data_IF_089246762692
#
_entry.id   IF_089246762692
#
_cell.length_a   1.000
_cell.length_b   1.000
_cell.length_c   1.000
_cell.angle_alpha   90.00
_cell.angle_beta   90.00
_cell.angle_gamma   90.00
#
_symmetry.space_group_name_H-M   'P 1'
#
loop_
_entity.id
_entity.type
_entity.pdbx_description
1 polymer ?
#
# COMPACT_ATOMS: atom_id res chain seq x y z
N UNK A 1 11.61 4.81 -9.81
CA UNK A 1 10.36 5.23 -9.16
C UNK A 1 10.07 4.37 -7.37
N UNK A 2 9.61 5.36 -6.62
CA UNK A 2 9.48 4.89 -5.56
C UNK A 2 7.81 5.40 -4.84
N UNK A 3 6.89 4.52 -4.86
CA UNK A 3 5.84 4.75 -4.72
C UNK A 3 5.43 3.65 -3.43
N UNK A 4 4.41 4.61 -2.58
CA UNK A 4 3.55 4.16 -1.13
C UNK A 4 2.22 3.76 -1.94
N UNK A 5 2.05 2.27 -1.65
CA UNK A 5 0.69 1.76 -1.77
C UNK A 5 -0.27 1.60 -0.76
N UNK A 6 -0.90 2.04 -0.76
CA UNK A 6 -2.44 2.02 0.09
C UNK A 6 -2.53 0.86 0.28
N UNK A 7 -3.00 0.53 1.75
CA UNK A 7 -3.35 -1.62 1.80
C UNK A 7 -4.39 -1.94 1.56
N UNK A 8 -5.20 -0.76 1.00
CA UNK A 8 -6.93 -1.35 -0.02
C UNK A 8 -6.04 -1.77 -0.69
N UNK A 9 -4.97 -1.03 -1.49
CA UNK A 9 -4.98 -1.20 -3.18
C UNK A 9 -4.33 -2.72 -2.71
N UNK A 10 -3.44 -2.76 -1.68
CA UNK A 10 -2.33 -4.12 -1.58
C UNK A 10 -2.92 -5.24 -1.61
N UNK A 11 -3.90 -5.10 -0.64
CA UNK A 11 -5.14 -6.35 -0.39
C UNK A 11 -6.18 -6.82 -1.23
N UNK A 12 -6.54 -5.88 -1.89
CA UNK A 12 -7.15 -6.04 -3.65
C UNK A 12 -6.33 -6.75 -4.43
N UNK A 13 -5.31 -6.20 -5.14
CA UNK A 13 -4.53 -6.62 -5.06
C UNK A 13 -3.64 -8.11 -5.62
N UNK A 14 -4.40 -8.52 -4.16
CA UNK A 14 -3.82 -10.04 -3.78
C UNK A 14 -5.18 -10.94 -3.64
N UNK A 15 -6.43 -10.66 -3.65
CA UNK A 15 -7.11 -11.13 -3.66
C UNK A 15 -7.67 -11.18 -5.36
N UNK A 16 -7.01 -10.56 -6.08
CA UNK A 16 -8.04 -9.97 -7.64
C UNK A 16 -6.51 -10.25 -8.41
N UNK A 17 -5.75 -11.34 -8.42
CA UNK A 17 -4.25 -10.83 -9.52
C UNK A 17 -4.36 -10.10 -10.84
N UNK A 18 -5.71 -10.61 -11.28
CA UNK A 18 -5.52 -9.83 -12.50
C UNK A 18 -6.43 -8.20 -12.51
N UNK A 19 -6.69 -8.00 -11.40
CA UNK A 19 -7.40 -6.36 -11.32
C UNK A 19 -6.34 -5.28 -11.57
N UNK A 20 -6.78 -4.34 -11.73
CA UNK A 20 -5.70 -3.18 -11.92
C UNK A 20 -5.06 -2.92 -10.76
N UNK A 21 -5.24 -3.41 -9.25
CA UNK A 21 -4.52 -3.14 -7.90
C UNK A 21 -3.50 -4.82 -8.10
N UNK A 22 -3.83 -5.78 -8.74
CA UNK A 22 -3.56 -6.72 -9.07
C UNK A 22 -1.72 -6.43 -9.63
N UNK A 23 -2.33 -5.97 -11.16
CA UNK A 23 -1.10 -5.15 -11.80
C UNK A 23 -0.02 -4.51 -11.56
N UNK A 24 -0.26 -3.71 -10.51
CA UNK A 24 -0.09 -2.96 -9.33
C UNK A 24 1.21 -3.52 -8.44
N UNK A 25 0.61 -4.89 -8.01
CA UNK A 25 1.38 -5.82 -7.33
C UNK A 25 2.62 -6.32 -8.17
N UNK A 26 1.78 -7.04 -9.18
CA UNK A 26 3.19 -7.68 -10.18
C UNK A 26 3.94 -6.61 -10.46
N UNK A 27 3.39 -5.58 -10.96
CA UNK A 27 4.77 -4.30 -11.66
C UNK A 27 5.84 -4.30 -10.61
N UNK A 28 5.68 -4.32 -9.12
CA UNK A 28 6.36 -3.90 -8.23
C UNK A 28 7.89 -6.20 -8.34
N UNK A 29 6.69 -6.85 -8.08
CA UNK A 29 7.49 -7.95 -8.10
C UNK A 29 8.34 -8.10 -9.25
N UNK A 30 7.81 -7.68 -10.36
CA UNK A 30 8.77 -7.59 -11.42
C UNK A 30 10.53 -6.59 -11.59
N UNK A 31 9.68 -5.91 -10.22
CA UNK A 31 11.14 -4.81 -10.41
C UNK A 31 10.70 -3.07 -11.39
N UNK A 32 9.99 -3.03 -11.51
CA UNK A 32 9.21 -1.57 -12.17
C UNK A 32 9.43 -0.31 -10.86
N UNK A 33 8.87 -0.82 -10.21
CA UNK A 33 9.52 0.45 -9.10
C UNK A 33 9.58 -0.24 -7.48
N UNK A 34 9.73 0.63 -6.82
CA UNK A 34 10.00 0.27 -5.01
C UNK A 34 8.98 0.79 -4.51
N UNK A 35 8.86 -0.37 -3.82
CA UNK A 35 7.32 -0.25 -2.55
C UNK A 35 7.77 0.38 -1.45
N UNK A 36 7.62 1.08 -1.17
CA UNK A 36 7.77 1.50 0.14
C UNK A 36 6.17 1.70 1.38
N UNK A 37 6.69 1.01 2.71
CA UNK A 37 5.57 1.07 3.22
C UNK A 37 6.22 1.54 4.76
N UNK A 38 5.26 1.68 5.71
CA UNK A 38 5.82 1.89 7.00
C UNK A 38 5.26 0.89 7.68
N UNK A 39 5.81 1.03 9.01
CA UNK A 39 5.56 -0.03 10.42
C UNK A 39 3.95 0.12 10.36
N UNK A 40 3.46 0.70 10.70
CA UNK A 40 1.92 0.87 10.87
C UNK A 40 0.70 0.46 9.81
N UNK A 41 1.79 0.51 8.58
CA UNK A 41 1.03 -0.14 7.25
C UNK A 41 1.08 -1.79 7.27
N UNK A 42 2.43 -2.12 7.57
CA UNK A 42 2.87 -3.47 7.59
C UNK A 42 1.75 -4.27 8.36
N UNK A 43 1.72 -3.66 9.77
CA UNK A 43 0.40 -3.99 10.99
C UNK A 43 -0.74 -3.99 10.43
N UNK A 44 -1.49 -2.75 9.70
CA UNK A 44 -2.95 -3.00 9.03
C UNK A 44 -2.62 -4.38 8.22
N UNK A 45 -2.01 -4.46 6.96
CA UNK A 45 -1.73 -5.50 6.15
C UNK A 45 -2.15 -6.83 7.05
N UNK A 46 -0.93 -7.60 7.93
CA UNK A 46 -0.91 -8.65 8.68
C UNK A 46 -2.33 -8.79 9.94
N UNK A 47 -2.85 -7.27 10.07
CA UNK A 47 -4.43 -7.44 10.75
C UNK A 47 -5.61 -7.88 9.83
N UNK A 48 -5.81 -7.22 8.65
CA UNK A 48 -6.69 -7.78 7.35
C UNK A 48 -6.47 -8.86 6.79
N UNK A 49 -5.38 -9.54 6.50
CA UNK A 49 -4.90 -10.80 6.33
C UNK A 49 -5.49 -11.60 7.40
N UNK A 50 -5.55 -11.27 8.27
CA UNK A 50 -6.06 -12.66 9.68
C UNK A 50 -7.22 -12.25 9.57
N UNK A 51 -8.09 -11.26 8.93
CA UNK A 51 -9.42 -11.11 8.78
C UNK A 51 -9.92 -12.53 8.14
N UNK A 52 -11.24 -13.66 8.63
CA UNK A 52 -11.65 -14.98 8.17
C UNK A 52 -11.77 -14.69 7.45
N UNK A 53 -12.82 -13.41 6.36
CA UNK A 53 -13.45 -13.52 5.18
C UNK A 53 -12.16 -13.67 4.37
N UNK A 54 -11.34 -13.10 4.26
CA UNK A 54 -9.65 -12.34 3.51
C UNK A 54 -9.44 -13.96 3.39
N UNK A 55 -9.01 -14.13 4.84
CA UNK A 55 -8.09 -15.81 5.32
C UNK A 55 -8.85 -16.77 4.35
N UNK A 56 -9.87 -16.66 3.69
CA UNK A 56 -10.77 -17.76 3.66
C UNK A 56 -10.59 -17.87 1.90
N UNK A 57 -10.90 -16.26 1.41
CA UNK A 57 -11.01 -16.38 0.42
C UNK A 57 -9.23 -16.10 -0.81
N UNK A 58 -8.34 -16.43 0.24
CA UNK A 58 -6.97 -16.12 -0.31
C UNK A 58 -6.44 -18.34 -0.12
N UNK A 59 -7.08 -18.78 0.68
CA UNK A 59 -7.20 -19.91 1.36
C UNK A 59 -5.47 -19.65 2.11
N UNK A 60 -5.36 -19.27 2.61
CA UNK A 60 -4.19 -18.73 3.22
C UNK A 60 -4.28 -19.32 4.72
N UNK A 61 -3.23 -20.08 5.38
CA UNK A 61 -3.22 -20.65 6.70
C UNK A 61 -2.38 -19.77 6.98
N UNK A 62 -1.89 -19.60 8.73
CA UNK A 62 -1.39 -18.66 9.69
C UNK A 62 0.10 -18.78 9.03
N UNK A 63 0.66 -19.63 8.80
CA UNK A 63 2.30 -19.63 8.02
C UNK A 63 1.85 -19.12 6.66
N UNK A 64 1.24 -19.10 6.12
CA UNK A 64 1.36 -18.85 4.94
C UNK A 64 1.30 -16.98 4.89
N UNK A 65 0.63 -16.78 5.87
CA UNK A 65 0.43 -14.87 6.25
C UNK A 65 1.68 -14.66 7.02
N UNK A 66 2.44 -15.07 7.91
CA UNK A 66 3.32 -14.82 8.37
C UNK A 66 5.07 -15.32 7.54
N UNK A 67 4.95 -15.64 6.91
CA UNK A 67 5.75 -15.95 5.75
C UNK A 67 5.53 -14.72 4.38
N UNK A 68 4.24 -14.37 4.28
CA UNK A 68 4.45 -13.46 3.22
C UNK A 68 4.50 -11.80 4.19
N UNK A 69 3.91 -11.78 5.34
CA UNK A 69 4.42 -10.37 5.81
C UNK A 69 6.17 -10.22 5.95
N UNK A 70 6.51 -11.20 6.10
CA UNK A 70 8.31 -11.30 6.74
C UNK A 70 8.81 -11.08 5.08
N UNK A 71 8.36 -11.67 4.18
CA UNK A 71 8.94 -11.06 2.86
C UNK A 71 8.85 -9.98 2.65
N UNK A 72 7.17 -9.63 2.64
CA UNK A 72 7.42 -7.96 2.38
C UNK A 72 7.78 -6.58 3.10
N UNK A 73 8.15 -7.35 4.09
CA UNK A 73 8.99 -6.17 4.98
C UNK A 73 10.73 -6.39 4.45
N UNK A 74 10.95 -7.88 4.33
CA UNK A 74 12.44 -7.49 3.74
C UNK A 74 12.29 -6.78 2.19
N UNK A 75 11.69 -6.87 1.29
CA UNK A 75 11.19 -6.41 0.29
C UNK A 75 11.03 -5.06 0.07
N UNK A 76 10.38 -4.49 0.28
CA UNK A 76 9.67 -3.10 0.93
C UNK A 76 10.64 -2.44 1.46
N UNK A 77 11.01 -1.17 0.92
CA UNK A 77 11.43 -0.25 1.97
C UNK A 77 10.40 0.01 3.46
N UNK A 78 11.08 0.09 3.77
CA UNK A 78 10.58 0.66 5.36
C UNK A 78 10.49 1.81 5.77
N UNK A 79 9.81 3.03 5.79
CA UNK A 79 10.37 4.21 6.52
C UNK A 79 9.71 4.56 7.41
N UNK A 80 10.60 4.59 8.56
CA UNK A 80 9.91 5.16 10.18
C UNK A 80 9.17 6.38 9.58
N UNK A 81 8.11 6.70 10.49
CA UNK A 81 7.24 7.75 10.06
C UNK A 81 6.75 8.56 12.14
N UNK A 82 7.90 7.77 12.44
CA UNK A 82 7.91 8.48 14.08
C UNK A 82 8.00 10.17 13.84
N UNK A 83 7.00 10.74 14.58
CA UNK A 83 7.16 12.19 14.36
C UNK A 83 7.03 13.35 13.32
N UNK A 84 6.09 12.06 12.12
CA UNK A 84 5.78 13.07 11.06
C UNK A 84 4.22 13.40 11.14
N UNK A 85 3.76 14.56 11.55
CA UNK A 85 2.38 14.77 11.02
C UNK A 85 2.03 14.95 9.87
N UNK A 86 0.47 13.88 9.98
CA UNK A 86 -0.55 13.95 9.02
C UNK A 86 -1.63 14.17 9.05
N UNK A 87 -2.43 14.65 8.29
CA UNK A 87 -3.61 15.22 8.40
C UNK A 87 -4.78 14.78 7.33
N UNK A 88 -5.57 13.74 7.25
CA UNK A 88 -6.62 13.85 6.02
C UNK A 88 -7.87 14.04 6.69
N UNK A 89 -8.97 14.74 6.20
CA UNK A 89 -9.50 15.65 6.47
C UNK A 89 -11.15 14.70 7.11
N UNK A 90 -11.10 13.79 6.24
CA UNK A 90 -12.28 12.76 6.12
C UNK A 90 -11.85 11.60 6.99
N UNK A 91 -10.99 11.14 6.89
CA UNK A 91 -10.58 9.77 7.49
C UNK A 91 -9.41 10.06 8.37
N UNK A 92 -9.38 9.74 9.66
CA UNK A 92 -8.25 9.60 10.08
C UNK A 92 -7.23 8.58 10.23
N UNK A 93 -7.68 7.03 9.63
CA UNK A 93 -6.99 6.27 9.72
C UNK A 93 -5.98 6.02 8.28
N UNK A 94 -6.70 7.52 7.25
CA UNK A 94 -4.94 7.26 6.37
C UNK A 94 -4.54 8.20 6.46
N UNK A 95 -4.21 8.77 7.91
CA UNK A 95 -3.43 9.67 8.48
C UNK A 95 -2.13 8.97 8.28
N UNK A 96 -1.86 7.69 8.60
CA UNK A 96 -0.54 7.01 8.63
C UNK A 96 -0.01 6.93 7.09
N UNK A 97 -1.00 6.55 5.96
CA UNK A 97 -0.88 6.82 4.66
C UNK A 97 0.17 7.73 4.01
N UNK A 98 -0.61 8.59 4.33
CA UNK A 98 -0.28 10.12 4.30
C UNK A 98 1.09 10.52 4.69
N UNK A 99 1.69 10.19 6.40
CA UNK A 99 2.78 10.18 6.69
C UNK A 99 3.58 9.70 6.09
N UNK A 100 3.48 8.37 5.58
CA UNK A 100 4.50 7.41 5.30
C UNK A 100 4.90 8.19 3.78
N UNK A 101 3.69 8.91 2.84
CA UNK A 101 4.43 9.12 2.04
C UNK A 101 5.00 10.82 2.37
N UNK A 102 5.14 11.66 3.41
CA UNK A 102 5.49 12.54 3.24
C UNK A 102 7.31 12.23 3.77
N UNK A 103 6.96 11.09 5.13
CA UNK A 103 8.94 11.07 5.47
C UNK A 103 9.46 10.04 4.49
N UNK A 104 8.69 9.23 3.49
CA UNK A 104 9.74 8.61 2.56
C UNK A 104 10.29 9.63 1.58
N UNK A 105 9.58 10.47 1.08
CA UNK A 105 9.30 11.52 -0.08
C UNK A 105 9.50 10.76 -1.18
N UNK A 106 8.57 9.72 -1.17
CA UNK A 106 8.19 9.00 -2.09
C UNK A 106 7.68 9.82 -3.95
N UNK A 107 7.49 9.14 -5.41
CA UNK A 107 7.42 9.56 -5.76
C UNK A 107 5.93 9.83 -6.13
N UNK A 108 4.90 9.06 -5.50
CA UNK A 108 3.57 9.25 -5.79
C UNK A 108 3.11 8.05 -4.17
N UNK A 109 1.94 8.06 -4.12
CA UNK A 109 0.92 7.33 -3.38
C UNK A 109 0.15 6.87 -4.16
N UNK A 110 -0.03 5.35 -4.34
CA UNK A 110 -1.19 4.80 -5.03
C UNK A 110 -2.09 4.31 -4.46
N UNK A 111 -3.43 4.81 -4.51
CA UNK A 111 -4.73 4.48 -3.72
C UNK A 111 -5.76 4.72 -4.64
N UNK A 112 -6.60 4.29 -3.86
CA UNK A 112 -8.41 4.53 -4.59
C UNK A 112 -9.33 5.08 -3.56
N UNK A 113 -8.72 5.38 -2.67
CA UNK A 113 -9.41 6.19 -1.48
C UNK A 113 -9.69 7.33 -2.03
N UNK A 114 -11.14 7.69 -2.14
CA UNK A 114 -11.27 8.96 -2.59
C UNK A 114 -11.11 10.16 -1.20
N UNK A 115 -10.75 9.82 -0.08
CA UNK A 115 -10.65 11.04 0.87
C UNK A 115 -9.14 11.37 0.60
N UNK A 116 -8.29 10.13 0.59
CA UNK A 116 -6.83 10.61 0.36
C UNK A 116 -6.60 11.33 -1.11
N UNK A 117 -7.73 10.78 -2.59
CA UNK A 117 -7.35 11.52 -3.61
C UNK A 117 -7.70 12.81 -3.90
N UNK A 118 -8.98 13.34 -2.79
CA UNK A 118 -8.63 14.37 -2.78
C UNK A 118 -7.75 15.70 -2.44
N UNK A 119 -6.52 15.14 -2.28
CA UNK A 119 -5.18 15.62 -1.46
C UNK A 119 -4.50 15.69 -2.83
N UNK A 120 -5.04 15.21 -3.72
CA UNK A 120 -4.16 14.69 -5.34
C UNK A 120 -2.96 16.57 -5.47
N UNK A 121 -3.68 17.64 -5.54
CA UNK A 121 -3.50 18.67 -5.94
C UNK A 121 -2.20 19.64 -5.05
N UNK A 122 -2.28 18.62 -3.93
CA UNK A 122 -1.10 18.88 -3.10
C UNK A 122 -0.41 18.12 -2.60
N UNK A 123 -0.48 16.88 -2.97
CA UNK A 123 0.74 15.52 -2.92
C UNK A 123 0.81 14.80 -3.70
N UNK A 124 1.66 14.28 -4.46
CA UNK A 124 1.31 13.48 -5.44
C UNK A 124 1.33 11.84 -5.33
N UNK A 125 -0.25 12.08 -5.33
CA UNK A 125 -1.25 10.89 -5.09
C UNK A 125 -1.95 10.48 -6.45
N UNK A 126 -2.25 9.28 -6.75
CA UNK A 126 -2.54 8.91 -7.74
C UNK A 126 -3.77 7.61 -7.72
N UNK A 127 -4.41 7.08 -8.71
CA UNK A 127 -5.13 5.68 -8.40
C UNK A 127 -4.09 4.92 -9.11
N UNK A 128 -4.16 3.60 -8.78
CA UNK A 128 -3.70 2.49 -9.21
C UNK A 128 -3.59 2.32 -10.86
N UNK A 129 -4.69 2.75 -11.55
CA UNK A 129 -4.62 3.00 -13.35
C UNK A 129 -3.80 4.39 -14.16
N UNK A 130 -4.07 5.37 -13.12
CA UNK A 130 -3.10 7.01 -13.54
C UNK A 130 -1.72 6.11 -13.00
N UNK A 131 -0.83 4.97 -12.07
CA UNK A 131 0.24 4.63 -11.83
C UNK A 131 0.86 4.02 -12.78
N UNK A 132 -0.21 2.83 -12.68
CA UNK A 132 0.34 1.70 -14.30
C UNK A 132 0.90 2.78 -15.66
N UNK A 133 -0.42 3.62 -16.01
CA UNK A 133 0.18 4.21 -17.12
C UNK A 133 1.54 5.05 -16.99
N UNK A 134 1.55 5.71 -15.87
CA UNK A 134 3.15 6.37 -15.49
C UNK A 134 4.52 5.50 -15.56
N UNK A 135 4.28 3.99 -15.33
CA UNK A 135 5.56 3.27 -15.26
C UNK A 135 6.00 2.59 -16.48
N UNK A 136 4.69 2.22 -17.53
CA UNK A 136 4.90 1.32 -18.26
C UNK A 136 4.54 2.14 -19.81
#
# INVERSE_FOLDING_TARGET
MRAVVDTNVFISGLMLPHSTPGKVIAAWREGHYQLILSEPMLSEIGAVLNYPKIRKRLAWNDLTISRSLTLLRFEAEITDIQGTQAHVPRDSKDNMVLATLLASEADCLVTGDLDLLTLAELHPICTPTEFLLRIF
#
